data_IF_059311939141
#
_entry.id   IF_059311939141
#
_cell.length_a   1.000
_cell.length_b   1.000
_cell.length_c   1.000
_cell.angle_alpha   90.00
_cell.angle_beta   90.00
_cell.angle_gamma   90.00
#
_symmetry.space_group_name_H-M   'P 1'
#
loop_
_entity.id
_entity.type
_entity.pdbx_description
1 polymer ?
#
# COMPACT_ATOMS: atom_id res chain seq x y z
N UNK A 1 -10.10 13.85 -19.91
CA UNK A 1 -11.23 14.64 -18.26
C UNK A 1 -9.70 15.64 -18.24
N UNK A 2 -10.33 17.14 -18.95
CA UNK A 2 -9.42 17.80 -18.35
C UNK A 2 -9.80 18.84 -17.19
N UNK A 3 -8.64 18.66 -16.31
CA UNK A 3 -8.65 19.66 -15.39
C UNK A 3 -8.53 20.77 -15.56
N UNK A 4 -9.64 21.86 -16.13
CA UNK A 4 -9.43 22.72 -16.51
C UNK A 4 -8.59 23.85 -15.58
N UNK A 5 -7.77 24.26 -16.12
CA UNK A 5 -6.27 25.12 -15.50
C UNK A 5 -6.18 26.27 -16.61
N UNK A 6 -6.54 26.91 -16.01
CA UNK A 6 -5.75 28.78 -16.95
C UNK A 6 -4.92 29.00 -16.68
N UNK A 7 -3.80 29.37 -17.53
CA UNK A 7 -2.77 29.98 -16.87
C UNK A 7 -2.82 31.42 -17.83
N UNK A 8 -2.76 32.87 -17.04
CA UNK A 8 -3.02 34.28 -17.23
C UNK A 8 -1.78 34.77 -17.38
N UNK A 9 -0.48 34.13 -17.52
CA UNK A 9 0.21 34.32 -17.51
C UNK A 9 1.45 35.56 -16.85
N UNK A 10 0.25 34.81 -15.22
CA UNK A 10 1.09 34.99 -14.18
C UNK A 10 1.11 34.27 -12.64
N UNK A 11 0.01 33.41 -13.11
CA UNK A 11 -0.31 32.52 -11.89
C UNK A 11 -1.33 31.44 -12.14
N UNK A 12 -1.18 30.19 -11.92
CA UNK A 12 -1.78 29.01 -12.33
C UNK A 12 -3.13 28.89 -11.49
N UNK A 13 -4.47 29.32 -12.11
CA UNK A 13 -5.59 28.67 -11.84
C UNK A 13 -6.34 27.48 -11.96
N UNK A 14 -6.89 26.84 -10.20
CA UNK A 14 -7.41 25.70 -11.03
C UNK A 14 -8.94 25.76 -10.41
N UNK A 15 -9.93 25.59 -11.49
CA UNK A 15 -11.73 25.80 -11.49
C UNK A 15 -11.81 24.83 -10.64
N UNK A 16 -11.28 24.06 -9.77
CA UNK A 16 -11.72 22.52 -8.93
C UNK A 16 -12.42 23.55 -7.67
N UNK A 17 -11.82 25.19 -7.75
CA UNK A 17 -12.46 25.48 -6.00
C UNK A 17 -12.84 27.08 -6.59
N UNK A 18 -13.51 27.45 -6.12
CA UNK A 18 -14.04 28.73 -6.07
C UNK A 18 -13.12 30.15 -5.76
N UNK A 19 -12.07 29.89 -5.02
CA UNK A 19 -11.35 30.54 -4.77
C UNK A 19 -10.05 30.42 -5.77
N UNK A 20 -10.23 29.79 -6.90
CA UNK A 20 -9.29 28.99 -7.98
C UNK A 20 -7.93 29.06 -7.98
N UNK A 21 -8.06 28.50 -6.15
CA UNK A 21 -6.42 27.87 -5.77
C UNK A 21 -6.40 26.16 -5.56
N UNK A 22 -5.58 26.03 -5.97
CA UNK A 22 -5.41 24.70 -6.15
C UNK A 22 -5.55 24.57 -4.38
N UNK A 23 -6.33 23.32 -3.91
CA UNK A 23 -6.30 22.64 -2.73
C UNK A 23 -6.51 21.23 -3.44
N UNK A 24 -5.69 20.06 -2.32
CA UNK A 24 -5.50 18.82 -2.55
C UNK A 24 -6.99 18.37 -2.08
N UNK A 25 -8.03 19.06 -1.02
CA UNK A 25 -8.88 18.60 -0.92
C UNK A 25 -10.46 18.35 -1.91
N UNK A 26 -10.08 19.24 -2.76
CA UNK A 26 -11.08 19.59 -3.41
C UNK A 26 -10.75 18.65 -4.52
N UNK A 27 -9.18 18.51 -5.07
CA UNK A 27 -9.34 17.32 -6.13
C UNK A 27 -10.13 15.85 -5.72
N UNK A 28 -9.52 15.66 -4.04
CA UNK A 28 -9.60 14.12 -3.57
C UNK A 28 -10.79 14.13 -3.41
N UNK A 29 -11.92 14.87 -3.02
CA UNK A 29 -13.75 15.36 -3.26
C UNK A 29 -13.54 14.93 -5.14
N UNK A 30 -13.49 15.54 -6.13
CA UNK A 30 -13.98 15.06 -7.13
C UNK A 30 -13.44 13.61 -7.56
N UNK A 31 -12.62 13.31 -7.42
CA UNK A 31 -12.09 11.88 -7.52
C UNK A 31 -12.70 11.31 -6.93
N UNK A 32 -13.48 10.84 -5.59
CA UNK A 32 -14.05 10.27 -4.74
C UNK A 32 -15.28 10.03 -5.58
N UNK A 33 -16.15 11.48 -6.25
CA UNK A 33 -17.57 11.32 -6.59
C UNK A 33 -17.41 11.27 -7.83
N UNK A 34 -16.47 10.67 -9.01
CA UNK A 34 -16.29 10.15 -10.19
C UNK A 34 -16.62 8.58 -10.39
N UNK A 35 -17.89 8.93 -10.94
CA UNK A 35 -18.11 7.28 -11.76
C UNK A 35 -16.21 6.29 -11.62
N UNK A 36 -17.00 4.82 -11.77
CA UNK A 36 -15.77 3.92 -11.69
C UNK A 36 -15.02 4.42 -13.82
N UNK A 37 -13.88 4.90 -13.67
CA UNK A 37 -13.17 4.51 -15.18
C UNK A 37 -13.48 3.27 -15.32
N UNK A 38 -14.02 2.81 -16.60
CA UNK A 38 -14.13 1.22 -17.27
C UNK A 38 -13.07 1.03 -17.58
N UNK A 39 -11.68 1.14 -16.98
CA UNK A 39 -10.22 0.63 -17.47
C UNK A 39 -10.28 -0.88 -16.76
N UNK A 40 -11.25 -1.76 -17.17
CA UNK A 40 -11.01 -3.30 -16.91
C UNK A 40 -11.17 -3.61 -15.76
N UNK A 41 -12.44 -3.50 -14.98
CA UNK A 41 -12.83 -4.15 -13.38
C UNK A 41 -11.83 -3.78 -12.51
N UNK A 42 -11.57 -2.77 -12.57
CA UNK A 42 -10.63 -1.64 -10.98
C UNK A 42 -11.77 -1.10 -10.14
N UNK A 43 -12.32 -1.71 -8.99
CA UNK A 43 -13.62 -0.84 -8.38
C UNK A 43 -12.63 -0.08 -7.07
N UNK A 44 -13.23 1.07 -7.12
CA UNK A 44 -12.66 1.89 -6.60
C UNK A 44 -13.02 1.57 -4.49
N UNK A 45 -12.66 0.92 -3.64
CA UNK A 45 -12.98 0.77 -2.16
C UNK A 45 -13.40 2.03 -1.54
N UNK A 46 -14.20 2.83 -0.95
CA UNK A 46 -14.29 3.79 -0.41
C UNK A 46 -13.56 3.59 1.19
N UNK A 47 -13.43 1.89 1.77
CA UNK A 47 -13.09 2.17 2.95
C UNK A 47 -11.37 1.96 3.31
N UNK A 48 -10.70 1.90 1.81
CA UNK A 48 -9.70 2.10 1.59
C UNK A 48 -8.82 3.26 1.42
N UNK A 49 -7.97 3.81 1.95
CA UNK A 49 -7.39 5.28 1.95
C UNK A 49 -6.64 5.24 0.58
N UNK A 50 -6.97 6.55 -0.42
CA UNK A 50 -7.03 6.74 -1.03
C UNK A 50 -5.78 6.32 -2.30
N UNK A 51 -4.41 6.81 -1.65
CA UNK A 51 -3.26 6.84 -1.54
C UNK A 51 -2.73 4.87 -1.85
N UNK A 52 -3.82 3.71 -1.27
CA UNK A 52 -3.71 2.62 -1.24
C UNK A 52 -4.44 2.50 -2.66
N UNK A 53 -5.55 2.84 -3.08
CA UNK A 53 -6.03 2.67 -4.39
C UNK A 53 -5.12 3.21 -6.07
N UNK A 54 -4.78 4.28 -5.55
CA UNK A 54 -4.20 4.32 -6.71
C UNK A 54 -2.36 3.86 -6.59
N UNK A 55 -1.95 3.13 -5.58
CA UNK A 55 -0.71 1.71 -5.94
C UNK A 55 -1.88 1.09 -6.60
N UNK A 56 -2.58 0.27 -5.87
CA UNK A 56 -3.05 -0.75 -6.78
C UNK A 56 -3.33 -0.96 -8.00
N UNK A 57 -4.07 0.42 -8.63
CA UNK A 57 -4.56 1.34 -9.82
C UNK A 57 -3.52 0.85 -10.28
N UNK A 58 -2.08 1.36 -10.07
CA UNK A 58 -1.15 1.83 -10.77
C UNK A 58 -0.30 0.50 -10.57
N UNK A 59 -0.01 -0.43 -10.03
CA UNK A 59 0.04 -1.57 -10.03
C UNK A 59 -0.60 -2.67 -11.33
N UNK A 60 -1.97 -2.52 -11.16
CA UNK A 60 -2.93 -3.42 -12.26
C UNK A 60 -2.20 -2.62 -14.02
N UNK A 61 -2.01 -1.48 -13.93
CA UNK A 61 -1.48 -0.80 -15.28
C UNK A 61 -0.07 -1.43 -15.73
N UNK A 62 0.65 -1.98 -14.99
CA UNK A 62 2.36 -2.24 -14.92
C UNK A 62 2.77 -0.99 -14.72
N UNK A 63 2.41 -0.13 -14.17
CA UNK A 63 2.50 1.63 -14.12
C UNK A 63 4.07 1.94 -12.61
N UNK A 64 4.10 0.65 -11.91
CA UNK A 64 4.88 0.78 -10.66
C UNK A 64 6.22 1.29 -11.00
N UNK A 65 7.18 2.11 -10.67
CA UNK A 65 8.21 2.24 -10.83
C UNK A 65 9.13 1.38 -10.68
N UNK A 66 9.26 0.34 -11.35
CA UNK A 66 10.00 -0.97 -11.64
C UNK A 66 11.61 -0.94 -11.97
N UNK A 67 12.48 -1.35 -11.68
CA UNK A 67 13.98 -0.97 -12.17
C UNK A 67 13.93 -0.88 -13.98
N UNK A 68 13.04 -2.01 -14.46
CA UNK A 68 12.97 -2.38 -15.77
C UNK A 68 11.76 -1.14 -16.57
N UNK A 69 11.13 -0.78 -15.81
CA UNK A 69 9.62 0.69 -16.06
C UNK A 69 11.01 1.88 -16.17
N UNK A 70 11.77 1.94 -15.06
CA UNK A 70 12.96 2.63 -15.05
C UNK A 70 14.13 2.94 -15.85
N UNK A 71 14.55 2.16 -16.40
CA UNK A 71 15.73 1.63 -17.20
C UNK A 71 14.93 2.05 -19.06
N UNK A 72 13.49 1.53 -18.72
CA UNK A 72 13.18 2.17 -20.00
C UNK A 72 12.67 3.26 -20.44
N UNK A 73 12.84 4.44 -19.11
CA UNK A 73 12.61 5.79 -19.30
C UNK A 73 14.10 6.34 -19.64
N UNK A 74 14.99 5.45 -19.67
CA UNK A 74 16.46 6.01 -19.75
C UNK A 74 16.77 6.35 -18.85
N UNK A 75 16.90 5.93 -17.34
CA UNK A 75 17.37 6.13 -16.14
C UNK A 75 18.38 4.79 -16.11
N UNK A 76 19.58 5.47 -15.81
CA UNK A 76 20.47 4.27 -15.21
C UNK A 76 20.76 3.78 -14.58
N UNK A 77 20.51 2.90 -14.28
CA UNK A 77 20.75 2.23 -12.75
C UNK A 77 21.28 1.56 -12.85
N UNK A 78 21.95 1.00 -11.26
CA UNK A 78 23.37 0.08 -11.20
C UNK A 78 23.27 -1.38 -11.22
N UNK A 79 22.17 -1.70 -11.63
CA UNK A 79 21.52 -3.12 -11.45
C UNK A 79 19.86 -3.31 -11.72
N UNK A 80 19.96 -4.70 -12.70
CA UNK A 80 18.52 -5.01 -13.34
C UNK A 80 17.55 -6.14 -12.03
N UNK A 81 18.49 -6.55 -11.48
CA UNK A 81 18.16 -7.45 -10.41
C UNK A 81 17.33 -6.87 -9.31
N UNK A 82 16.22 -7.67 -8.90
CA UNK A 82 15.61 -7.39 -7.42
C UNK A 82 16.66 -6.67 -6.26
N UNK A 83 16.29 -5.89 -5.71
CA UNK A 83 17.35 -4.81 -4.71
C UNK A 83 16.88 -6.26 -3.36
N UNK A 84 16.16 -6.80 -3.45
CA UNK A 84 15.48 -7.55 -1.93
C UNK A 84 15.83 -8.90 -2.18
N UNK A 85 16.08 -9.86 -3.67
CA UNK A 85 16.08 -11.01 -3.56
C UNK A 85 17.78 -11.39 -4.00
N UNK A 86 18.07 -10.35 -4.99
CA UNK A 86 19.17 -9.90 -5.87
C UNK A 86 19.80 -11.02 -7.13
N UNK A 87 18.62 -12.46 -7.00
CA UNK A 87 18.72 -13.39 -8.55
C UNK A 87 18.05 -13.08 -9.36
N UNK A 88 16.51 -12.46 -9.69
CA UNK A 88 16.32 -12.45 -10.25
C UNK A 88 15.63 -10.87 -11.03
N UNK A 89 15.50 -10.84 -12.35
CA UNK A 89 15.13 -9.32 -12.91
C UNK A 89 14.23 -9.10 -12.30
N UNK A 90 13.56 -7.93 -11.86
CA UNK A 90 12.52 -6.92 -10.93
C UNK A 90 11.66 -6.47 -12.51
N UNK A 91 10.86 -7.45 -12.65
CA UNK A 91 9.58 -6.80 -13.56
C UNK A 91 8.75 -6.39 -12.32
N UNK A 92 7.30 -5.73 -13.05
CA UNK A 92 6.69 -5.37 -12.12
C UNK A 92 5.74 -6.57 -11.15
N UNK A 93 5.18 -7.55 -11.56
CA UNK A 93 4.86 -7.99 -10.90
C UNK A 93 5.80 -9.24 -9.83
N UNK A 94 6.77 -9.14 -10.29
CA UNK A 94 8.00 -9.49 -9.30
C UNK A 94 8.38 -8.92 -8.16
N UNK A 95 8.09 -7.61 -7.93
CA UNK A 95 8.42 -6.64 -7.17
C UNK A 95 7.42 -6.94 -5.71
N UNK A 96 5.95 -6.95 -5.84
CA UNK A 96 5.19 -7.08 -5.45
C UNK A 96 4.74 -8.76 -4.84
N UNK A 97 4.57 -9.72 -5.89
CA UNK A 97 3.85 -11.32 -5.96
C UNK A 97 4.81 -12.18 -6.18
N UNK A 98 5.92 -11.83 -6.99
CA UNK A 98 6.39 -13.53 -7.57
C UNK A 98 7.40 -13.42 -6.88
N UNK A 99 8.37 -11.74 -6.15
CA UNK A 99 9.65 -11.72 -5.37
C UNK A 99 9.44 -12.91 -4.14
N UNK A 100 10.24 -14.09 -3.63
CA UNK A 100 10.07 -14.91 -2.69
C UNK A 100 10.19 -13.75 -1.19
N UNK A 101 10.89 -12.86 -1.06
CA UNK A 101 10.97 -11.95 -0.12
C UNK A 101 9.31 -11.28 -0.48
N UNK A 102 8.59 -11.16 -1.03
CA UNK A 102 7.29 -10.41 -1.17
C UNK A 102 6.14 -11.41 -0.61
N UNK A 103 6.41 -12.95 -1.28
CA UNK A 103 5.52 -13.62 -0.97
C UNK A 103 5.50 -14.13 0.16
N UNK A 104 7.26 -14.12 0.94
CA UNK A 104 7.16 -14.40 2.63
C UNK A 104 6.74 -13.26 3.46
N UNK A 105 6.65 -12.19 2.95
CA UNK A 105 5.76 -10.85 3.88
C UNK A 105 4.65 -11.20 3.97
N UNK A 106 3.74 -10.99 2.34
CA UNK A 106 2.52 -11.49 2.17
C UNK A 106 1.59 -12.93 3.75
N UNK A 107 2.96 -13.96 3.24
CA UNK A 107 2.78 -15.18 4.36
C UNK A 107 2.35 -14.36 5.59
N UNK A 108 3.75 -13.69 5.90
CA UNK A 108 3.36 -12.94 7.34
C UNK A 108 2.19 -12.52 7.64
N UNK A 109 1.79 -10.98 6.95
CA UNK A 109 0.81 -10.55 6.95
C UNK A 109 -0.37 -11.47 7.41
N UNK A 110 -0.75 -12.39 6.52
CA UNK A 110 -1.81 -13.25 6.84
C UNK A 110 -1.86 -14.18 7.91
N UNK A 111 -0.50 -14.48 8.28
CA UNK A 111 -0.64 -15.63 9.62
C UNK A 111 -1.15 -14.47 10.75
N UNK A 112 -0.55 -13.11 10.74
CA UNK A 112 -0.86 -12.00 11.61
C UNK A 112 -2.07 -11.50 11.94
N UNK A 113 -3.08 -11.43 11.07
CA UNK A 113 -4.45 -11.40 10.46
C UNK A 113 -5.41 -12.44 11.29
N UNK A 114 -5.54 -13.44 10.61
CA UNK A 114 -5.66 -15.04 11.59
C UNK A 114 -5.55 -15.06 12.93
N UNK A 115 -4.00 -15.06 13.01
CA UNK A 115 -4.01 -15.15 14.77
C UNK A 115 -4.65 -14.28 15.43
N UNK A 116 -4.83 -12.63 14.86
CA UNK A 116 -5.68 -11.46 15.50
C UNK A 116 -6.67 -11.42 15.77
N UNK A 117 -7.53 -11.99 14.46
CA UNK A 117 -9.06 -12.78 14.23
C UNK A 117 -9.10 -13.68 15.44
N UNK A 118 -8.51 -14.89 15.46
CA UNK A 118 -8.74 -15.93 16.80
C UNK A 118 -8.04 -14.95 18.02
N UNK A 119 -7.50 -14.18 18.46
CA UNK A 119 -7.74 -13.71 19.35
C UNK A 119 -9.17 -12.58 20.12
N UNK A 120 -9.32 -11.86 18.80
CA UNK A 120 -10.38 -10.98 19.20
C UNK A 120 -11.77 -11.35 19.11
N UNK A 121 -11.81 -13.32 18.78
CA UNK A 121 -12.76 -14.03 18.81
C UNK A 121 -12.91 -14.37 19.87
N UNK A 122 -11.88 -14.82 20.73
CA UNK A 122 -11.43 -15.62 21.86
C UNK A 122 -12.21 -14.44 23.05
N UNK A 123 -11.52 -13.50 22.82
CA UNK A 123 -11.77 -11.87 23.56
C UNK A 123 -12.98 -11.96 23.92
N UNK A 124 -13.96 -11.51 22.78
CA UNK A 124 -15.26 -11.62 22.78
C UNK A 124 -16.27 -12.75 23.41
N UNK A 125 -15.63 -13.91 23.20
CA UNK A 125 -16.57 -15.07 23.83
C UNK A 125 -16.15 -15.61 25.43
N UNK A 126 -15.02 -14.83 26.12
CA UNK A 126 -15.31 -14.60 26.71
C UNK A 126 -15.90 -13.92 27.60
N UNK A 127 -16.13 -12.54 27.05
CA UNK A 127 -16.88 -11.18 27.63
C UNK A 127 -17.93 -12.05 27.53
N UNK A 128 -18.87 -12.54 26.22
CA UNK A 128 -20.41 -12.99 26.38
C UNK A 128 -20.59 -13.91 26.91
N UNK A 129 -19.74 -14.98 27.41
CA UNK A 129 -20.13 -16.30 28.48
C UNK A 129 -19.42 -16.82 29.62
N UNK A 130 -18.46 -15.62 29.89
CA UNK A 130 -18.05 -15.80 31.44
C UNK A 130 -17.57 -14.57 32.07
N UNK A 131 -18.15 -13.67 31.10
CA UNK A 131 -18.86 -12.51 31.86
C UNK A 131 -17.04 -11.77 32.14
N UNK A 132 -16.08 -11.96 31.61
CA UNK A 132 -14.47 -11.57 31.50
C UNK A 132 -14.42 -10.52 31.05
N UNK A 133 -14.09 -9.06 31.63
CA UNK A 133 -13.46 -7.86 30.73
C UNK A 133 -12.06 -8.01 30.65
N UNK A 134 -11.95 -8.17 29.53
CA UNK A 134 -10.48 -8.41 28.94
C UNK A 134 -10.25 -6.64 28.35
N UNK A 135 -9.42 -5.92 28.99
CA UNK A 135 -8.87 -4.93 29.11
C UNK A 135 -8.35 -4.37 27.09
N UNK A 136 -8.57 -3.61 26.21
CA UNK A 136 -8.69 -3.56 24.69
C UNK A 136 -6.95 -3.05 24.72
N UNK A 137 -5.95 -2.70 26.08
CA UNK A 137 -4.76 -2.87 25.73
C UNK A 137 -3.56 -3.86 25.91
N UNK A 138 -4.85 -4.99 26.77
CA UNK A 138 -3.64 -6.41 26.08
C UNK A 138 -4.24 -7.12 24.79
N UNK A 139 -5.11 -6.51 24.10
CA UNK A 139 -5.14 -7.07 22.37
C UNK A 139 -3.87 -6.02 21.97
N UNK A 140 -4.06 -5.21 22.09
CA UNK A 140 -2.83 -4.16 21.37
C UNK A 140 -1.59 -4.82 21.79
N UNK A 141 -1.13 -5.41 22.98
CA UNK A 141 0.21 -5.51 23.42
C UNK A 141 0.57 -6.91 22.53
N UNK A 142 -0.88 -7.50 22.26
CA UNK A 142 -0.26 -9.09 21.66
C UNK A 142 -0.16 -8.74 20.16
N UNK A 143 -0.98 -7.59 19.81
CA UNK A 143 -0.30 -7.40 18.43
C UNK A 143 0.50 -6.82 17.89
N UNK A 144 0.85 -5.83 18.50
CA UNK A 144 2.85 -4.74 18.93
C UNK A 144 3.51 -5.87 18.67
N UNK A 145 3.56 -7.28 19.97
CA UNK A 145 4.75 -8.07 20.32
C UNK A 145 4.83 -9.72 19.18
N UNK A 146 3.47 -9.61 18.55
CA UNK A 146 3.79 -10.17 17.67
C UNK A 146 4.12 -9.72 16.35
N UNK A 147 4.13 -8.30 15.92
CA UNK A 147 4.34 -7.69 14.84
C UNK A 147 6.16 -7.38 14.78
N UNK A 148 6.22 -6.96 16.30
CA UNK A 148 7.80 -6.84 16.75
C UNK A 148 8.65 -8.11 16.68
N UNK A 149 7.68 -9.69 16.88
CA UNK A 149 8.96 -10.95 16.86
C UNK A 149 8.67 -11.05 15.23
N UNK A 150 7.98 -10.99 14.09
CA UNK A 150 7.92 -10.97 13.22
C UNK A 150 8.80 -10.02 12.45
N UNK A 151 8.85 -8.45 12.67
CA UNK A 151 9.92 -8.18 12.08
C UNK A 151 11.71 -8.82 12.57
N UNK A 152 11.75 -8.89 14.01
CA UNK A 152 12.91 -9.62 14.21
C UNK A 152 13.27 -10.37 13.41
N UNK A 153 12.68 -11.26 13.06
CA UNK A 153 12.78 -12.55 12.63
C UNK A 153 12.88 -12.33 10.80
N UNK A 154 12.21 -11.21 9.92
CA UNK A 154 11.93 -10.93 9.26
C UNK A 154 13.53 -10.46 8.38
N UNK A 155 14.39 -9.79 9.11
CA UNK A 155 15.87 -8.90 8.69
C UNK A 155 16.83 -10.20 8.66
N UNK A 156 16.69 -11.39 9.24
CA UNK A 156 17.37 -12.52 9.13
C UNK A 156 17.98 -12.73 7.76
N UNK A 157 17.36 -12.22 6.50
CA UNK A 157 17.84 -12.45 5.42
C UNK A 157 18.24 -11.66 4.69
N UNK A 158 18.10 -10.14 4.45
CA UNK A 158 18.86 -9.02 3.70
C UNK A 158 19.70 -7.75 4.44
N UNK A 159 20.10 -8.21 5.17
CA UNK A 159 21.57 -7.17 6.20
C UNK A 159 22.94 -7.90 5.63
N UNK A 160 23.21 -8.47 4.65
CA UNK A 160 24.47 -8.11 4.25
C UNK A 160 24.72 -7.06 3.80
N UNK A 161 24.74 -5.62 3.54
CA UNK A 161 25.20 -4.96 2.97
C UNK A 161 26.53 -4.87 3.80
N UNK A 162 27.79 -5.17 3.67
CA UNK A 162 29.12 -5.18 3.82
C UNK A 162 29.91 -4.00 2.89
N UNK A 163 30.75 -2.72 3.64
CA UNK A 163 30.76 -1.85 2.44
C UNK A 163 32.06 -2.39 1.65
#
# INVERSE_FOLDING_TARGET
MDIASEWDGESWRCDLTVDRKYQVRALRLLLEHQDQVYTGKFRWIKQVPMKVMCFIWRAKMCHIPSVVALSNRGITLPSKLCCQFEKLGEIDDHALVSCPFAKTMLEWIFKCCVHLLKHIWKARNERLFNDKKVCATKLVDTVISMFLWFKHRSMIGCISRTD
#
